data_IF_370710718372
#
_entry.id   IF_370710718372
#
_cell.length_a   1.000
_cell.length_b   1.000
_cell.length_c   1.000
_cell.angle_alpha   90.00
_cell.angle_beta   90.00
_cell.angle_gamma   90.00
#
_symmetry.space_group_name_H-M   'P 1'
#
loop_
_entity.id
_entity.type
_entity.pdbx_description
1 polymer ?
#
# COMPACT_ATOMS: atom_id res chain seq x y z
N UNK A 1 -31.78 5.53 -3.06
CA UNK A 1 -31.59 5.67 -2.76
C UNK A 1 -31.01 5.57 -2.80
N UNK A 2 -31.15 5.44 -3.10
CA UNK A 2 -30.35 5.77 -3.14
C UNK A 2 -29.45 5.87 -3.84
N UNK A 3 -30.20 5.63 -3.58
CA UNK A 3 -29.20 5.43 -3.82
C UNK A 3 -28.54 5.83 -4.02
N UNK A 4 -28.73 5.61 -3.96
CA UNK A 4 -27.96 5.00 -4.24
C UNK A 4 -26.97 5.13 -3.99
N UNK A 5 -27.19 5.35 -3.61
CA UNK A 5 -27.02 5.15 -4.20
C UNK A 5 -25.93 4.95 -3.84
N UNK A 6 -26.20 5.22 -3.35
CA UNK A 6 -25.41 5.16 -3.10
C UNK A 6 -24.68 4.17 -3.65
N UNK A 7 -24.39 4.33 -3.08
CA UNK A 7 -24.24 3.80 -3.23
C UNK A 7 -23.28 3.17 -3.59
N UNK A 8 -23.00 3.49 -3.93
CA UNK A 8 -22.86 2.23 -4.53
C UNK A 8 -21.39 2.39 -4.04
N UNK A 9 -20.87 3.23 -4.28
CA UNK A 9 -19.67 2.68 -4.08
C UNK A 9 -19.30 1.96 -2.94
N UNK A 10 -20.79 1.86 -2.35
CA UNK A 10 -20.27 1.37 -0.70
C UNK A 10 -21.08 -0.11 -0.91
N UNK A 11 -21.28 -0.40 -1.91
CA UNK A 11 -21.65 -2.01 -2.75
C UNK A 11 -20.50 -2.44 -3.17
N UNK A 12 -19.01 -1.93 -2.98
CA UNK A 12 -18.04 -2.90 -3.08
C UNK A 12 -17.21 -1.89 -2.40
N UNK A 13 -16.71 -2.20 -1.37
CA UNK A 13 -15.64 -1.75 -0.81
C UNK A 13 -14.33 -2.28 -0.89
N UNK A 14 -13.67 -1.13 -1.04
CA UNK A 14 -12.53 -1.21 -1.35
C UNK A 14 -11.82 -2.90 -0.72
N UNK A 15 -11.02 -3.13 -1.12
CA UNK A 15 -10.18 -4.61 -0.88
C UNK A 15 -9.08 -4.12 -0.37
N UNK A 16 -8.53 -3.97 0.85
CA UNK A 16 -7.36 -3.04 1.52
C UNK A 16 -6.29 -4.32 1.87
N UNK A 17 -4.97 -4.13 1.56
CA UNK A 17 -3.79 -4.92 1.66
C UNK A 17 -2.87 -3.99 2.40
N UNK A 18 -2.50 -4.02 3.84
CA UNK A 18 -1.32 -3.53 4.58
C UNK A 18 -0.12 -4.90 4.58
N UNK A 19 0.86 -4.11 4.52
CA UNK A 19 2.10 -4.93 4.47
C UNK A 19 2.61 -4.76 6.07
N UNK A 20 2.85 -5.79 6.45
CA UNK A 20 3.11 -6.78 7.81
C UNK A 20 3.94 -6.64 7.98
N UNK A 21 4.47 -6.94 9.84
CA UNK A 21 5.90 -7.63 9.92
C UNK A 21 4.98 -9.03 10.29
N UNK A 22 4.25 -9.17 10.82
CA UNK A 22 3.36 -10.10 11.22
C UNK A 22 2.20 -11.28 11.05
N UNK A 23 1.30 -11.62 11.91
CA UNK A 23 0.13 -11.97 11.05
C UNK A 23 -1.05 -11.58 11.93
N UNK A 24 -0.57 -10.55 12.64
CA UNK A 24 -1.75 -10.13 13.54
C UNK A 24 -2.07 -9.02 13.16
N UNK A 25 -3.36 -7.91 13.61
CA UNK A 25 -3.48 -6.61 13.02
C UNK A 25 -2.76 -5.82 14.34
N UNK A 26 -2.30 -6.08 15.21
CA UNK A 26 -1.57 -5.31 16.45
C UNK A 26 -0.28 -6.00 15.90
N UNK A 27 0.26 -6.49 14.96
CA UNK A 27 1.44 -6.36 14.76
C UNK A 27 1.79 -4.65 13.83
N UNK A 28 3.11 -4.45 14.07
CA UNK A 28 3.72 -3.66 13.04
C UNK A 28 3.66 -3.50 11.27
N UNK A 29 3.47 -2.15 10.89
CA UNK A 29 3.50 -2.24 9.37
C UNK A 29 4.73 -2.39 9.23
N UNK A 30 5.05 -2.70 8.23
CA UNK A 30 6.26 -3.71 7.54
C UNK A 30 6.15 -2.25 6.22
N UNK A 31 7.33 -1.20 6.53
CA UNK A 31 7.02 -0.09 5.55
C UNK A 31 8.15 -0.85 3.99
N UNK A 32 8.44 -1.89 4.21
CA UNK A 32 9.30 -2.50 2.79
C UNK A 32 8.57 -3.05 2.22
N UNK A 33 7.33 -2.66 1.20
CA UNK A 33 6.75 -3.63 0.68
C UNK A 33 6.77 -4.57 -0.04
N UNK A 34 8.05 -5.41 -1.14
CA UNK A 34 8.37 -6.12 -1.34
C UNK A 34 8.78 -7.57 -0.14
N UNK A 35 8.95 -6.90 1.06
CA UNK A 35 10.14 -7.39 1.67
C UNK A 35 8.93 -8.07 3.37
N UNK A 36 8.07 -7.26 2.96
CA UNK A 36 7.20 -7.42 4.15
C UNK A 36 6.78 -9.04 4.44
N UNK A 37 6.58 -9.32 5.80
CA UNK A 37 6.43 -10.97 6.52
C UNK A 37 4.93 -11.35 5.60
N UNK A 38 4.02 -9.68 5.96
CA UNK A 38 2.96 -10.88 5.38
C UNK A 38 1.84 -10.01 4.85
N UNK A 39 0.94 -9.72 4.12
CA UNK A 39 -0.26 -9.00 3.83
C UNK A 39 -1.22 -9.16 4.55
N UNK A 40 -1.93 -8.44 4.63
CA UNK A 40 -3.25 -8.32 6.08
C UNK A 40 -3.96 -7.65 4.79
N UNK A 41 -5.40 -8.47 4.83
CA UNK A 41 -6.42 -8.10 3.91
C UNK A 41 -7.84 -8.28 4.57
N UNK A 42 -8.30 -6.72 3.92
CA UNK A 42 -9.81 -6.79 4.80
C UNK A 42 -10.71 -5.91 3.99
N UNK A 43 -11.63 -5.18 3.76
CA UNK A 43 -12.32 -4.52 3.12
C UNK A 43 -13.36 -3.50 4.34
N UNK A 44 -12.80 -3.31 5.32
CA UNK A 44 -13.62 -2.93 6.51
C UNK A 44 -12.59 -2.38 7.42
N UNK A 45 -13.11 -1.41 8.29
CA UNK A 45 -12.19 -1.09 9.41
C UNK A 45 -12.44 -1.98 10.42
N UNK A 46 -13.60 -2.92 10.60
CA UNK A 46 -13.94 -3.58 11.76
C UNK A 46 -13.94 -5.13 11.51
N UNK A 47 -13.64 -5.73 10.28
CA UNK A 47 -12.95 -6.90 9.73
C UNK A 47 -11.73 -7.27 10.26
N UNK A 48 -11.82 -8.10 10.87
CA UNK A 48 -10.54 -9.04 11.56
C UNK A 48 -9.97 -8.98 9.94
N UNK A 49 -8.43 -8.59 9.87
CA UNK A 49 -7.94 -9.00 8.58
C UNK A 49 -7.20 -10.32 8.48
N UNK A 50 -7.19 -10.88 7.21
CA UNK A 50 -6.68 -12.10 6.90
C UNK A 50 -5.27 -12.55 6.52
N UNK A 51 -4.61 -12.66 7.39
CA UNK A 51 -2.98 -12.65 6.75
C UNK A 51 -2.78 -13.76 5.81
N UNK A 52 -1.69 -13.63 4.97
CA UNK A 52 -1.74 -13.94 3.40
C UNK A 52 -0.10 -13.81 3.41
N UNK A 53 0.74 -14.77 3.77
CA UNK A 53 1.98 -15.13 3.73
C UNK A 53 2.99 -14.17 1.95
N UNK A 54 3.79 -13.64 2.10
CA UNK A 54 4.21 -13.17 1.38
C UNK A 54 5.54 -13.78 0.51
N UNK A 55 5.17 -14.62 0.09
CA UNK A 55 5.97 -15.47 -0.53
C UNK A 55 6.86 -15.20 -1.21
N UNK A 56 7.01 -13.92 -1.85
CA UNK A 56 7.89 -13.07 -2.40
C UNK A 56 9.05 -12.41 -1.48
N UNK A 57 9.10 -12.44 -0.63
CA UNK A 57 9.97 -12.08 0.65
C UNK A 57 11.28 -12.40 0.32
N UNK A 58 11.30 -13.44 -0.03
CA UNK A 58 13.03 -13.70 -0.20
C UNK A 58 13.94 -13.89 -1.37
N UNK A 59 13.02 -13.48 -2.50
CA UNK A 59 12.99 -13.38 -3.72
C UNK A 59 14.49 -11.82 -3.91
N UNK A 60 15.33 -11.68 -4.45
CA UNK A 60 16.16 -10.69 -4.24
C UNK A 60 15.75 -9.83 -5.02
N UNK A 61 16.33 -9.38 -6.41
CA UNK A 61 15.39 -8.94 -7.31
C UNK A 61 14.05 -9.39 -7.93
N UNK A 62 13.53 -8.03 -7.82
CA UNK A 62 11.84 -8.88 -8.32
C UNK A 62 10.73 -9.49 -7.28
N UNK A 63 11.59 -9.03 -5.68
CA UNK A 63 10.41 -9.49 -4.89
C UNK A 63 9.09 -8.23 -5.01
N UNK A 64 9.25 -7.06 -5.62
CA UNK A 64 8.67 -6.14 -5.12
C UNK A 64 7.42 -6.29 -6.68
N UNK A 65 8.10 -6.59 -7.85
CA UNK A 65 7.55 -6.89 -8.72
C UNK A 65 5.96 -7.89 -8.55
N UNK A 66 6.77 -8.93 -7.79
CA UNK A 66 6.03 -10.87 -7.47
C UNK A 66 4.89 -9.98 -6.45
N UNK A 67 5.44 -9.24 -5.53
CA UNK A 67 4.74 -9.37 -4.51
C UNK A 67 3.19 -8.54 -5.22
N UNK A 68 3.37 -6.92 -6.33
CA UNK A 68 2.11 -6.38 -6.29
C UNK A 68 1.58 -7.43 -7.45
N UNK A 69 1.79 -8.06 -8.57
CA UNK A 69 1.49 -9.37 -9.22
C UNK A 69 0.60 -10.11 -8.27
N UNK A 70 0.96 -10.39 -7.14
CA UNK A 70 -0.16 -11.25 -6.00
C UNK A 70 -1.09 -10.86 -5.37
N UNK A 71 -0.82 -9.68 -5.24
CA UNK A 71 -1.82 -8.44 -5.04
C UNK A 71 -3.02 -8.25 -5.92
N UNK A 72 -2.29 -8.26 -7.13
CA UNK A 72 -3.47 -7.80 -8.38
C UNK A 72 -4.60 -9.15 -8.32
N UNK A 73 -3.35 -10.21 -8.37
CA UNK A 73 -4.92 -11.88 -8.96
C UNK A 73 -5.35 -12.15 -7.12
N UNK A 74 -5.20 -10.94 -6.30
CA UNK A 74 -6.33 -11.65 -5.23
C UNK A 74 -7.30 -10.13 -5.55
N UNK A 75 -6.95 -9.39 -5.93
CA UNK A 75 -7.71 -8.03 -6.91
C UNK A 75 -8.34 -7.30 -5.37
N UNK A 76 -6.89 -7.09 -5.05
CA UNK A 76 -6.66 -6.09 -4.01
C UNK A 76 -6.77 -4.17 -5.01
N UNK A 77 -7.84 -3.41 -3.97
CA UNK A 77 -7.71 -2.24 -4.50
C UNK A 77 -7.28 -1.24 -3.97
N UNK A 78 -6.38 -1.19 -2.85
CA UNK A 78 -5.32 -0.66 -2.07
C UNK A 78 -4.92 -1.08 -0.93
N UNK A 79 -3.47 -0.74 -1.27
CA UNK A 79 -2.07 -0.99 -0.47
C UNK A 79 -2.02 -0.47 0.56
N UNK A 80 -1.84 -0.10 1.68
CA UNK A 80 -1.19 0.74 2.69
C UNK A 80 0.36 0.24 3.06
N UNK A 81 1.31 1.38 2.70
CA UNK A 81 2.56 0.42 3.25
C UNK A 81 3.27 1.77 3.09
N UNK A 82 4.92 1.44 3.97
CA UNK A 82 5.76 2.80 3.54
C UNK A 82 6.09 3.20 2.63
N UNK A 83 7.25 2.18 2.25
CA UNK A 83 8.04 2.59 0.59
C UNK A 83 8.07 1.90 -0.48
N UNK A 84 7.78 2.31 -1.47
CA UNK A 84 7.16 1.71 -2.74
C UNK A 84 8.39 2.08 -3.88
N UNK A 85 9.28 0.99 -3.95
CA UNK A 85 10.11 0.93 -5.22
C UNK A 85 9.36 1.52 -6.53
N UNK A 86 10.39 1.32 -7.55
CA UNK A 86 9.79 2.21 -9.29
C UNK A 86 9.60 0.93 -9.48
N UNK A 87 9.86 0.06 -9.42
CA UNK A 87 9.43 -1.19 -10.12
C UNK A 87 7.81 -1.97 -9.93
N UNK A 88 7.77 -1.99 -8.22
CA UNK A 88 6.35 -2.39 -7.53
C UNK A 88 5.50 -1.06 -7.63
N UNK A 89 5.77 0.00 -7.92
CA UNK A 89 5.34 1.25 -7.87
C UNK A 89 4.53 0.93 -9.41
N UNK A 90 5.31 0.49 -10.29
CA UNK A 90 5.12 0.57 -11.71
C UNK A 90 3.83 -0.59 -12.26
N UNK A 91 3.90 -1.66 -11.38
CA UNK A 91 3.00 -2.96 -11.95
C UNK A 91 1.65 -2.51 -10.47
N UNK A 92 1.71 -1.67 -9.36
CA UNK A 92 0.58 -1.72 -8.75
C UNK A 92 -0.06 -0.60 -9.99
N UNK A 93 0.12 0.19 -10.72
CA UNK A 93 -0.47 1.37 -11.22
C UNK A 93 -1.34 0.62 -12.12
N UNK A 94 -0.04 -0.37 -13.05
CA UNK A 94 -0.69 -0.97 -14.12
C UNK A 94 -1.65 -1.69 -14.14
N UNK A 95 -1.83 -2.08 -12.85
CA UNK A 95 -3.12 -2.74 -12.25
C UNK A 95 -4.10 -2.42 -11.66
N UNK A 96 -4.03 -0.87 -11.38
CA UNK A 96 -5.10 -0.04 -10.79
C UNK A 96 -4.92 -0.38 -9.04
N UNK A 97 -3.99 -0.58 -8.77
CA UNK A 97 -3.85 -0.73 -7.27
C UNK A 97 -3.45 0.72 -6.80
N UNK A 98 -4.17 1.49 -5.95
CA UNK A 98 -3.70 2.74 -5.34
C UNK A 98 -2.92 2.07 -3.99
N UNK A 99 -1.49 2.99 -3.88
CA UNK A 99 -1.07 2.61 -3.07
C UNK A 99 -1.12 3.85 -1.91
N UNK A 100 -0.99 4.21 -0.60
CA UNK A 100 -1.24 4.64 0.40
C UNK A 100 0.23 4.92 1.16
N UNK A 101 0.97 5.82 1.93
CA UNK A 101 1.81 6.06 2.84
C UNK A 101 1.00 5.86 4.13
N UNK A 102 1.82 4.82 5.10
CA UNK A 102 1.12 4.34 6.34
C UNK A 102 1.77 5.95 7.36
N UNK A 103 1.88 6.46 8.77
CA UNK A 103 2.40 7.05 9.69
C UNK A 103 2.89 6.07 10.06
N UNK A 104 3.44 4.64 10.10
CA UNK A 104 3.96 3.85 10.89
C UNK A 104 2.86 3.13 12.03
N UNK A 105 3.34 2.27 12.63
CA UNK A 105 2.28 1.86 13.79
C UNK A 105 1.75 0.32 13.73
N UNK A 106 0.49 -0.06 13.73
CA UNK A 106 0.24 -1.17 13.54
C UNK A 106 -0.65 -1.40 12.24
N UNK A 107 -1.03 -1.80 12.19
CA UNK A 107 -1.87 -2.87 10.94
C UNK A 107 -3.46 -1.93 11.42
N UNK A 108 -3.52 -2.27 12.35
CA UNK A 108 -4.85 -1.49 12.72
C UNK A 108 -5.10 0.06 12.60
N UNK A 109 -3.81 0.49 12.98
CA UNK A 109 -4.21 1.87 13.33
C UNK A 109 -3.69 2.74 11.51
N UNK A 110 -2.89 1.37 10.83
CA UNK A 110 -2.87 2.07 9.45
C UNK A 110 -4.43 1.89 8.69
N UNK A 111 -5.25 0.81 8.77
CA UNK A 111 -6.42 0.82 8.18
C UNK A 111 -6.97 1.91 9.10
N UNK A 112 -7.36 2.10 10.44
CA UNK A 112 -8.26 3.31 10.88
C UNK A 112 -7.91 4.40 10.13
N UNK A 113 -6.85 4.75 9.71
CA UNK A 113 -6.10 5.78 9.51
C UNK A 113 -6.63 6.21 7.68
N UNK A 114 -6.50 5.15 7.04
CA UNK A 114 -7.00 4.68 5.58
C UNK A 114 -8.74 5.14 5.66
N UNK A 115 -9.33 4.40 6.57
CA UNK A 115 -10.82 4.98 6.39
C UNK A 115 -11.08 6.37 6.88
N UNK A 116 -10.34 6.74 7.96
CA UNK A 116 -10.78 8.41 8.07
C UNK A 116 -10.53 9.20 7.16
N UNK A 117 -9.28 9.36 5.65
CA UNK A 117 -9.03 9.55 5.32
C UNK A 117 -7.80 10.55 5.25
N UNK A 118 -7.27 9.67 6.10
CA UNK A 118 -5.52 10.41 6.96
C UNK A 118 -4.93 10.18 6.27
N UNK A 119 -4.61 9.21 5.42
CA UNK A 119 -3.16 9.07 4.70
C UNK A 119 -2.87 9.45 3.59
N UNK A 120 -1.61 9.88 2.82
CA UNK A 120 -1.59 10.60 1.46
C UNK A 120 -1.32 9.37 0.56
N UNK A 121 -1.99 9.36 -0.95
CA UNK A 121 -1.47 8.64 -1.87
C UNK A 121 0.06 8.79 -2.56
N UNK A 122 0.64 7.58 -2.37
CA UNK A 122 1.81 7.30 -2.97
C UNK A 122 1.30 7.59 -4.72
N UNK A 123 2.10 8.48 -5.10
CA UNK A 123 1.77 8.99 -6.61
C UNK A 123 2.90 8.44 -7.40
N UNK A 124 4.14 8.86 -6.71
CA UNK A 124 5.57 8.69 -7.29
C UNK A 124 6.31 7.49 -6.73
N UNK A 125 7.27 6.47 -7.17
CA UNK A 125 8.07 5.70 -6.64
C UNK A 125 9.11 6.52 -4.88
N UNK A 126 8.86 5.87 -4.01
CA UNK A 126 9.42 6.25 -2.79
C UNK A 126 10.89 5.09 -2.15
N UNK A 127 11.22 5.44 -1.13
CA UNK A 127 12.44 4.67 -0.73
C UNK A 127 13.34 5.42 -1.10
N UNK A 128 14.26 4.71 0.47
CA UNK A 128 15.75 4.81 0.39
C UNK A 128 16.11 4.95 -0.86
N UNK A 129 15.87 4.30 -1.97
CA UNK A 129 17.23 4.37 -3.35
C UNK A 129 16.56 5.35 -3.64
N UNK A 130 15.89 6.52 -3.72
CA UNK A 130 15.70 7.54 -4.28
C UNK A 130 16.24 8.97 -3.42
N UNK A 131 16.80 8.85 -2.69
CA UNK A 131 17.17 10.09 -1.86
C UNK A 131 18.35 10.50 -2.04
N UNK A 132 18.28 9.97 -3.09
CA UNK A 132 18.92 10.62 -2.99
C UNK A 132 19.60 11.61 -3.22
N UNK A 133 18.78 10.73 -3.36
CA UNK A 133 19.15 11.68 -3.27
C UNK A 133 19.20 12.50 -3.45
N UNK A 134 19.17 12.37 -3.28
CA UNK A 134 19.12 12.87 -3.94
C UNK A 134 19.15 13.91 -3.82
N UNK A 135 18.93 14.80 -4.06
CA UNK A 135 18.43 15.23 -4.48
C UNK A 135 18.54 15.29 -5.08
N UNK A 136 17.89 15.31 -5.29
CA UNK A 136 17.63 15.48 -6.28
C UNK A 136 16.76 15.91 -6.06
N UNK A 137 16.59 15.91 -5.93
CA UNK A 137 15.43 15.95 -5.48
C UNK A 137 15.16 16.95 -5.82
N UNK A 138 14.38 16.70 -5.29
CA UNK A 138 14.85 17.15 -5.62
C UNK A 138 14.64 18.18 -5.87
N UNK A 139 14.40 18.62 -5.51
CA UNK A 139 14.37 18.82 -6.13
C UNK A 139 13.61 19.41 -6.92
N UNK A 140 13.83 19.02 -7.59
CA UNK A 140 12.73 19.05 -8.16
C UNK A 140 11.99 18.97 -8.48
N UNK A 141 12.09 18.43 -7.97
CA UNK A 141 10.87 18.69 -7.42
C UNK A 141 10.36 19.28 -7.64
N UNK A 142 10.41 19.91 -6.98
CA UNK A 142 10.33 20.25 -6.85
C UNK A 142 9.83 21.40 -6.91
N UNK A 143 10.32 21.28 -7.47
CA UNK A 143 9.59 21.86 -7.77
C UNK A 143 8.80 21.90 -8.29
N UNK A 144 8.69 21.15 -8.42
CA UNK A 144 7.78 21.89 -8.88
C UNK A 144 6.82 21.72 -8.89
N UNK A 145 6.96 21.60 -8.34
CA UNK A 145 6.35 21.63 -8.64
C UNK A 145 5.71 22.41 -8.29
N UNK A 146 5.52 22.44 -8.60
CA UNK A 146 4.83 22.89 -8.67
C UNK A 146 4.37 23.55 -8.78
N UNK A 147 4.40 23.59 -9.16
CA UNK A 147 3.93 23.85 -8.78
C UNK A 147 3.33 24.33 -8.56
#
# INVERSE_FOLDING_TARGET
MPAGEFHHANLHPDKVCVTSTGASANDAVDPRFGRCAYFMILNSPVTEPKAVENTARGLGNGAGIQAAQALANMDINVVLTGDLGPNAFRVLRATGIRAFRTNGGTVRQAVEDYFKGRLTEIEAPTGPGHHGGRGFGSRWQEQRVPP
#
